data_IF_671436198643
#
_entry.id   IF_671436198643
#
_cell.length_a   1.000
_cell.length_b   1.000
_cell.length_c   1.000
_cell.angle_alpha   90.00
_cell.angle_beta   90.00
_cell.angle_gamma   90.00
#
_symmetry.space_group_name_H-M   'P 1'
#
loop_
_entity.id
_entity.type
_entity.pdbx_description
1 polymer ?
#
# COMPACT_ATOMS: atom_id res chain seq x y z
N UNK A 1 2.93 18.77 -17.60
CA UNK A 1 3.09 19.26 -16.62
C UNK A 1 2.05 19.12 -15.69
N UNK A 2 0.63 19.44 -16.50
CA UNK A 2 -0.43 19.03 -15.36
C UNK A 2 -0.60 17.27 -15.29
N UNK A 3 -0.03 16.44 -16.09
CA UNK A 3 -0.14 15.57 -15.15
C UNK A 3 1.12 14.62 -14.53
N UNK A 4 1.95 15.41 -14.52
CA UNK A 4 3.05 14.97 -13.19
C UNK A 4 2.62 15.75 -12.14
N UNK A 5 1.61 16.89 -11.86
CA UNK A 5 1.06 17.26 -10.80
C UNK A 5 -0.15 16.06 -10.58
N UNK A 6 -0.94 15.75 -11.32
CA UNK A 6 -1.66 14.71 -10.31
C UNK A 6 -1.22 13.38 -10.15
N UNK A 7 0.21 12.68 -10.52
CA UNK A 7 0.99 11.61 -10.14
C UNK A 7 1.76 12.36 -8.70
N UNK A 8 2.30 13.33 -9.18
CA UNK A 8 2.46 13.86 -7.80
C UNK A 8 1.58 13.85 -6.55
N UNK A 9 0.27 14.43 -6.43
CA UNK A 9 -0.52 14.85 -5.28
C UNK A 9 -1.48 12.52 -5.44
N UNK A 10 -1.40 12.09 -6.40
CA UNK A 10 -1.55 10.96 -5.75
C UNK A 10 -0.57 10.09 -5.04
N UNK A 11 0.68 10.26 -5.19
CA UNK A 11 2.12 10.37 -4.69
C UNK A 11 1.40 10.37 -3.58
N UNK A 12 1.40 11.76 -2.89
CA UNK A 12 1.52 12.23 -1.81
C UNK A 12 0.27 11.88 -0.48
N UNK A 13 -1.06 10.99 -1.35
CA UNK A 13 -1.65 10.74 -0.62
C UNK A 13 -1.96 9.18 -0.50
N UNK A 14 -0.77 8.65 -1.40
CA UNK A 14 -0.44 7.25 -1.30
C UNK A 14 0.73 7.23 0.30
N UNK A 15 1.21 8.30 0.12
CA UNK A 15 2.08 8.20 1.18
C UNK A 15 1.52 8.47 2.53
N UNK A 16 0.49 9.53 2.76
CA UNK A 16 -0.88 9.57 3.64
C UNK A 16 -1.28 8.01 4.44
N UNK A 17 -2.18 7.73 3.35
CA UNK A 17 -2.63 6.38 3.59
C UNK A 17 -1.79 5.15 4.03
N UNK A 18 -0.37 5.02 3.80
CA UNK A 18 0.70 4.21 4.04
C UNK A 18 1.01 4.33 5.31
N UNK A 19 0.73 5.90 5.80
CA UNK A 19 1.21 6.01 7.18
C UNK A 19 0.31 5.51 8.33
N UNK A 20 -1.21 5.45 7.46
CA UNK A 20 -2.42 4.95 8.80
C UNK A 20 -1.67 3.64 8.69
N UNK A 21 -1.71 2.93 7.42
CA UNK A 21 -1.21 1.19 7.89
C UNK A 21 -0.16 1.07 8.60
N UNK A 22 1.12 2.30 8.61
CA UNK A 22 2.25 2.08 9.17
C UNK A 22 1.97 2.14 10.82
N UNK A 23 1.10 2.89 10.69
CA UNK A 23 0.69 3.25 12.89
C UNK A 23 -0.18 1.94 12.99
N UNK A 24 -1.00 1.30 12.21
CA UNK A 24 -1.68 0.29 12.19
C UNK A 24 -1.01 -0.98 12.52
N UNK A 25 0.15 -1.36 11.91
CA UNK A 25 0.78 -2.28 12.05
C UNK A 25 1.67 -2.37 13.36
N UNK A 26 2.01 -1.42 13.67
CA UNK A 26 3.27 -0.79 14.91
C UNK A 26 1.90 -1.09 16.11
N UNK A 27 1.33 -0.50 15.98
CA UNK A 27 0.52 -0.69 17.00
C UNK A 27 0.09 -1.62 17.33
N UNK A 28 -0.48 -3.14 16.38
CA UNK A 28 -1.16 -4.01 16.43
C UNK A 28 -0.25 -5.33 17.20
N UNK A 29 1.53 -4.97 16.26
CA UNK A 29 2.45 -5.52 16.98
C UNK A 29 2.66 -5.02 18.48
N UNK A 30 2.22 -3.85 18.81
CA UNK A 30 2.85 -3.66 20.36
C UNK A 30 2.14 -4.50 21.10
N UNK A 31 1.03 -4.86 20.85
CA UNK A 31 0.04 -5.28 21.95
C UNK A 31 0.23 -7.26 21.58
N UNK A 32 1.43 -7.42 20.63
CA UNK A 32 1.25 -9.09 20.76
C UNK A 32 2.24 -9.24 21.52
N UNK A 33 1.41 -10.49 22.57
CA UNK A 33 2.63 -10.78 23.61
C UNK A 33 2.56 -12.51 23.39
N UNK A 34 3.41 -13.15 23.65
CA UNK A 34 3.15 -14.44 23.81
C UNK A 34 2.50 -15.43 24.27
N UNK A 35 1.80 -15.90 23.49
CA UNK A 35 0.36 -16.66 24.93
C UNK A 35 -0.80 -15.60 24.90
N UNK A 36 -1.52 -14.66 24.58
CA UNK A 36 -2.15 -14.00 24.56
C UNK A 36 -3.23 -14.14 23.52
N UNK A 37 -3.45 -13.20 22.38
CA UNK A 37 -4.30 -13.39 21.27
C UNK A 37 -3.39 -14.67 20.00
N UNK A 38 -2.21 -14.00 20.27
CA UNK A 38 -1.41 -14.86 19.23
C UNK A 38 -1.51 -16.44 19.07
N UNK A 39 -2.22 -17.38 20.04
CA UNK A 39 -2.41 -18.54 20.18
C UNK A 39 -3.57 -18.87 19.51
N UNK A 40 -4.64 -17.72 18.92
CA UNK A 40 -5.50 -17.74 18.31
C UNK A 40 -5.36 -17.12 16.60
N UNK A 41 -3.88 -17.06 16.24
CA UNK A 41 -3.95 -16.88 15.04
C UNK A 41 -3.56 -18.29 14.17
N UNK A 42 -3.83 -19.10 14.47
CA UNK A 42 -3.69 -20.26 13.92
C UNK A 42 -5.23 -20.61 13.49
N UNK A 43 -6.10 -19.93 13.23
CA UNK A 43 -7.46 -19.85 12.93
C UNK A 43 -7.55 -18.75 11.53
N UNK A 44 -6.71 -17.85 11.66
CA UNK A 44 -6.29 -16.75 10.19
C UNK A 44 -5.70 -17.37 9.07
N UNK A 45 -6.57 -17.66 7.57
CA UNK A 45 -6.10 -18.08 6.63
C UNK A 45 -4.95 -17.05 6.00
N UNK A 46 -3.81 -17.75 6.02
CA UNK A 46 -2.32 -17.30 6.03
C UNK A 46 -1.44 -16.86 7.44
N UNK A 47 -1.77 -17.19 8.50
CA UNK A 47 -0.96 -17.17 9.66
C UNK A 47 -0.71 -18.64 9.88
N UNK A 48 0.44 -18.93 11.26
CA UNK A 48 0.39 -20.43 11.54
C UNK A 48 0.19 -20.09 13.40
N UNK A 49 -0.59 -20.93 13.83
CA UNK A 49 -0.33 -20.48 15.40
C UNK A 49 0.88 -20.96 15.83
N UNK A 50 0.90 -19.81 16.95
CA UNK A 50 2.43 -20.28 17.95
C UNK A 50 3.63 -19.71 17.43
N UNK A 51 3.87 -19.08 16.52
CA UNK A 51 4.63 -18.03 15.81
C UNK A 51 4.84 -17.21 16.93
N UNK A 52 6.19 -16.49 17.18
CA UNK A 52 6.93 -15.60 18.01
C UNK A 52 6.42 -14.12 17.46
N UNK A 53 5.89 -13.48 17.62
CA UNK A 53 5.39 -12.06 17.05
C UNK A 53 6.26 -11.30 15.82
N UNK A 54 7.37 -11.72 16.13
CA UNK A 54 8.19 -10.23 15.67
C UNK A 54 8.44 -11.39 14.16
N UNK A 55 8.52 -12.94 14.45
CA UNK A 55 8.12 -13.78 12.96
C UNK A 55 6.79 -13.16 11.91
N UNK A 56 5.49 -13.19 12.89
CA UNK A 56 4.60 -12.94 12.59
C UNK A 56 4.33 -11.85 11.04
N UNK A 57 4.66 -10.74 12.05
CA UNK A 57 4.98 -9.12 11.77
C UNK A 57 6.50 -9.28 10.75
N UNK A 58 6.73 -10.06 10.51
CA UNK A 58 8.23 -10.00 9.39
C UNK A 58 8.10 -9.54 8.18
N UNK A 59 6.37 -10.33 7.31
CA UNK A 59 5.85 -10.20 5.64
C UNK A 59 5.71 -9.12 6.01
N UNK A 60 4.44 -7.85 7.45
CA UNK A 60 3.84 -7.19 7.22
C UNK A 60 4.74 -6.08 6.98
N UNK A 61 5.87 -6.03 7.95
CA UNK A 61 6.80 -5.02 7.45
C UNK A 61 7.47 -5.07 6.44
N UNK A 62 7.76 -6.16 5.59
CA UNK A 62 8.42 -6.12 4.52
C UNK A 62 7.41 -4.97 3.54
N UNK A 63 6.00 -5.45 3.61
CA UNK A 63 5.25 -4.80 2.43
C UNK A 63 5.63 -2.99 3.08
N UNK A 64 5.23 -3.46 4.42
CA UNK A 64 5.21 -0.88 4.45
C UNK A 64 6.64 -1.16 4.14
N UNK A 65 7.36 -1.55 4.12
CA UNK A 65 8.86 -1.20 4.02
C UNK A 65 8.78 -1.24 2.13
N UNK A 66 8.51 -1.97 1.49
CA UNK A 66 8.36 -2.12 0.03
C UNK A 66 7.31 -0.83 -0.50
N UNK A 67 6.44 -0.43 -0.17
CA UNK A 67 5.67 0.58 -0.35
C UNK A 67 6.17 1.97 0.14
N UNK A 68 6.93 2.15 0.76
CA UNK A 68 7.99 3.23 1.11
C UNK A 68 8.61 3.59 0.40
N UNK A 69 9.57 2.60 -0.72
CA UNK A 69 10.56 2.44 -1.37
C UNK A 69 9.89 2.59 -2.66
N UNK A 70 8.13 2.16 -3.17
CA UNK A 70 7.26 2.91 -4.57
C UNK A 70 7.40 4.14 -3.96
N UNK A 71 6.97 5.01 -2.92
CA UNK A 71 6.57 6.14 -2.85
C UNK A 71 8.02 7.03 -3.15
N UNK A 72 8.95 6.45 -2.34
CA UNK A 72 10.15 7.21 -2.47
C UNK A 72 10.81 7.34 -4.02
N UNK A 73 11.01 6.56 -4.35
CA UNK A 73 11.44 5.73 -6.42
C UNK A 73 10.48 6.39 -7.03
N UNK A 74 9.17 6.70 -6.78
CA UNK A 74 8.34 7.20 -8.09
C UNK A 74 8.77 8.70 -7.72
N UNK A 75 8.77 9.01 -6.37
CA UNK A 75 9.13 10.38 -6.32
C UNK A 75 10.22 11.14 -6.94
N UNK A 76 11.42 10.40 -6.79
CA UNK A 76 12.57 10.37 -6.98
C UNK A 76 12.59 10.63 -8.79
N UNK A 77 11.73 9.97 -9.71
CA UNK A 77 11.49 9.86 -10.69
C UNK A 77 10.77 10.99 -11.40
N UNK A 78 10.13 11.93 -10.54
CA UNK A 78 9.29 12.55 -11.30
C UNK A 78 10.42 13.84 -10.62
N UNK A 79 11.11 13.83 -9.88
CA UNK A 79 11.80 14.90 -9.46
C UNK A 79 13.14 14.96 -10.84
N UNK A 80 13.20 13.55 -11.35
CA UNK A 80 14.23 13.44 -12.26
C UNK A 80 14.13 13.71 -13.66
N UNK A 81 12.59 13.62 -13.41
CA UNK A 81 11.92 13.69 -15.16
C UNK A 81 12.18 12.47 -15.84
N UNK A 82 12.66 11.27 -14.87
CA UNK A 82 12.96 9.59 -15.70
C UNK A 82 11.41 8.81 -15.69
N UNK A 83 10.23 9.54 -15.15
CA UNK A 83 9.44 8.37 -15.00
C UNK A 83 8.73 7.96 -16.50
N UNK A 84 8.80 8.86 -17.71
CA UNK A 84 8.47 8.30 -18.89
C UNK A 84 9.30 6.43 -19.25
N UNK A 85 10.12 6.85 -19.37
CA UNK A 85 11.65 5.43 -18.91
C UNK A 85 10.96 4.34 -17.84
N UNK A 86 10.56 4.32 -17.14
CA UNK A 86 10.28 3.76 -16.08
C UNK A 86 9.34 3.51 -15.51
N UNK A 87 8.15 4.24 -16.40
CA UNK A 87 6.38 4.22 -16.23
C UNK A 87 6.00 2.50 -16.40
N UNK A 88 6.97 1.66 -17.01
CA UNK A 88 6.27 0.26 -16.58
C UNK A 88 6.77 -0.74 -15.90
N UNK A 89 7.65 -0.44 -15.39
CA UNK A 89 8.57 -0.83 -13.97
C UNK A 89 7.56 -0.77 -12.96
N UNK A 90 7.25 1.10 -12.87
CA UNK A 90 6.33 1.46 -11.93
C UNK A 90 4.93 0.44 -11.68
N UNK A 91 4.38 0.95 -12.94
CA UNK A 91 3.33 -0.20 -13.10
C UNK A 91 3.05 -1.16 -12.70
N UNK A 92 4.13 -2.55 -12.79
CA UNK A 92 3.92 -3.54 -12.25
C UNK A 92 4.64 -3.66 -11.05
N UNK A 93 5.09 -2.60 -10.11
CA UNK A 93 5.36 -2.72 -9.05
C UNK A 93 4.20 -2.27 -7.78
N UNK A 94 3.95 -1.46 -8.19
CA UNK A 94 2.50 -1.08 -7.70
C UNK A 94 1.44 -1.87 -8.03
N UNK A 95 1.32 -2.53 -9.18
CA UNK A 95 0.31 -4.13 -9.33
C UNK A 95 0.14 -4.89 -7.80
N UNK A 96 1.81 -5.01 -8.21
CA UNK A 96 2.00 -6.52 -6.96
C UNK A 96 2.03 -5.75 -5.69
N UNK A 97 2.73 -4.08 -5.30
CA UNK A 97 2.32 -3.66 -3.99
C UNK A 97 0.52 -3.93 -3.61
N UNK A 98 -0.14 -3.36 -4.73
CA UNK A 98 -1.79 -3.82 -4.38
C UNK A 98 -2.55 -4.73 -4.36
N UNK A 99 -1.75 -5.99 -4.82
CA UNK A 99 -2.20 -7.16 -4.47
C UNK A 99 -1.67 -7.53 -2.77
N UNK A 100 -0.68 -7.00 -2.52
CA UNK A 100 0.10 -7.48 -1.15
C UNK A 100 -0.94 -6.68 -0.28
N UNK A 101 -1.58 -5.44 -0.08
CA UNK A 101 -2.47 -4.94 0.51
C UNK A 101 -3.79 -5.14 0.68
N UNK A 102 -4.09 -6.16 -0.34
CA UNK A 102 -5.44 -6.60 -0.67
C UNK A 102 -5.38 -7.78 0.69
N UNK A 103 -4.45 -8.61 0.35
CA UNK A 103 -3.58 -10.10 0.95
C UNK A 103 -3.86 -9.38 2.16
N UNK A 104 -2.94 -8.13 2.39
CA UNK A 104 -3.10 -7.62 4.09
C UNK A 104 -4.61 -7.52 4.58
N UNK A 105 -5.43 -6.79 3.71
CA UNK A 105 -6.72 -6.65 4.42
C UNK A 105 -7.63 -7.42 4.36
N UNK A 106 -7.21 -9.01 3.85
CA UNK A 106 -8.25 -10.21 3.79
C UNK A 106 -7.89 -10.70 5.22
N UNK A 107 -6.37 -10.78 5.49
CA UNK A 107 -5.82 -11.30 6.89
C UNK A 107 -6.32 -10.38 7.54
N UNK A 108 -6.04 -9.20 7.86
CA UNK A 108 -6.50 -8.36 8.93
C UNK A 108 -8.11 -8.06 9.47
N UNK A 109 -9.31 -8.52 8.23
CA UNK A 109 -10.48 -8.70 8.32
C UNK A 109 -10.86 -9.81 9.25
N UNK A 110 -9.99 -10.79 9.00
CA UNK A 110 -9.93 -12.24 9.62
C UNK A 110 -9.59 -12.02 11.21
N UNK A 111 -8.87 -11.37 11.17
CA UNK A 111 -7.92 -10.96 12.71
C UNK A 111 -9.53 -9.84 13.26
N UNK A 112 -9.84 -9.39 13.05
CA UNK A 112 -10.83 -8.40 13.33
C UNK A 112 -12.18 -9.40 13.82
N UNK A 113 -12.61 -10.47 12.57
CA UNK A 113 -13.31 -10.97 13.46
C UNK A 113 -13.39 -11.95 14.25
N UNK A 114 -12.24 -12.29 15.06
CA UNK A 114 -11.49 -13.14 15.79
C UNK A 114 -11.12 -12.37 17.29
N UNK A 115 -10.74 -11.00 16.91
CA UNK A 115 -10.73 -10.11 18.59
C UNK A 115 -12.05 -9.58 18.72
N UNK A 116 -13.34 -9.38 18.08
CA UNK A 116 -14.24 -9.22 18.01
C UNK A 116 -14.72 -9.45 19.72
N UNK A 117 -14.27 -10.48 20.96
CA UNK A 117 -14.94 -10.48 22.00
C UNK A 117 -13.35 -10.17 22.84
N UNK A 118 -12.50 -9.32 22.51
CA UNK A 118 -11.07 -8.97 22.81
C UNK A 118 -11.57 -7.64 23.67
N UNK A 119 -10.73 -7.14 24.38
CA UNK A 119 -10.54 -5.36 25.52
C UNK A 119 -10.40 -4.73 23.49
N UNK A 120 -11.45 -4.06 23.84
CA UNK A 120 -11.91 -3.00 22.32
C UNK A 120 -10.39 -2.28 21.94
N UNK A 121 -9.79 -2.31 22.77
CA UNK A 121 -8.38 -1.34 22.48
C UNK A 121 -7.19 -2.26 20.73
N UNK A 122 -7.69 -3.63 21.58
CA UNK A 122 -6.83 -4.38 20.40
C UNK A 122 -7.19 -4.20 18.95
N UNK A 123 -9.37 -4.59 19.21
CA UNK A 123 -9.86 -4.47 18.23
C UNK A 123 -10.04 -2.82 17.19
N UNK A 124 -9.97 -1.67 17.94
CA UNK A 124 -9.34 0.05 17.24
C UNK A 124 -8.23 -0.49 16.11
N UNK A 125 -7.23 -0.49 17.08
CA UNK A 125 -5.64 -1.06 16.19
C UNK A 125 -5.70 -2.10 14.73
N UNK A 126 -6.70 -3.36 14.67
CA UNK A 126 -6.81 -3.95 13.73
C UNK A 126 -7.93 -2.99 12.67
N UNK A 127 -8.65 -2.31 13.14
CA UNK A 127 -9.76 -1.23 12.39
C UNK A 127 -8.57 -0.39 11.51
N UNK A 128 -8.09 0.03 12.33
CA UNK A 128 -6.57 1.18 11.68
C UNK A 128 -5.77 0.24 10.88
N UNK A 129 -5.02 -0.69 10.91
CA UNK A 129 -4.61 -1.44 9.91
C UNK A 129 -5.55 -2.07 8.54
N UNK A 130 -6.56 -2.12 8.86
CA UNK A 130 -7.59 -2.50 7.66
C UNK A 130 -7.87 -1.28 6.98
N UNK A 131 -8.16 -0.28 7.40
CA UNK A 131 -8.70 1.05 7.17
C UNK A 131 -7.43 1.89 6.08
N UNK A 132 -6.19 1.68 6.32
CA UNK A 132 -4.88 1.95 6.41
C UNK A 132 -4.59 1.33 4.87
N UNK A 133 -4.90 -0.36 5.24
CA UNK A 133 -4.56 -0.80 3.59
C UNK A 133 -5.78 -1.26 2.95
N UNK A 134 -7.08 -0.71 3.04
CA UNK A 134 -8.43 -1.04 2.08
C UNK A 134 -7.78 0.74 1.39
N UNK A 135 -6.93 1.53 2.13
CA UNK A 135 -7.23 2.98 1.45
C UNK A 135 -5.61 3.02 0.54
N UNK A 136 -4.91 2.55 1.07
CA UNK A 136 -3.49 2.23 0.41
C UNK A 136 -3.71 1.84 -0.97
N UNK A 137 -4.22 0.15 -1.23
CA UNK A 137 -4.83 -0.16 -2.38
C UNK A 137 -5.10 0.57 -3.42
N UNK A 138 -6.62 1.30 -2.19
CA UNK A 138 -7.47 1.96 -3.48
C UNK A 138 -6.52 2.96 -4.39
N UNK A 139 -6.11 3.94 -3.41
CA UNK A 139 -5.26 5.16 -4.04
C UNK A 139 -4.07 4.70 -4.70
N UNK A 140 -3.68 3.65 -4.67
CA UNK A 140 -2.73 2.66 -6.03
C UNK A 140 -3.05 2.08 -6.58
N UNK A 141 -4.38 1.82 -6.78
CA UNK A 141 -5.34 1.40 -8.27
C UNK A 141 -5.55 2.91 -9.10
N UNK A 142 -5.69 3.93 -8.42
CA UNK A 142 -5.55 5.48 -9.16
C UNK A 142 -4.70 5.55 -9.58
N UNK A 143 -3.57 5.42 -8.67
CA UNK A 143 -2.10 5.91 -9.37
C UNK A 143 -1.54 5.07 -10.41
N UNK A 144 -2.13 3.75 -10.53
CA UNK A 144 -1.65 2.84 -11.75
C UNK A 144 -2.60 3.23 -13.13
N UNK A 145 -3.86 3.74 -12.78
CA UNK A 145 -5.05 4.01 -13.82
C UNK A 145 -4.02 5.77 -14.55
N UNK A 146 -3.74 6.38 -13.70
CA UNK A 146 -2.88 7.78 -14.07
C UNK A 146 -1.63 7.32 -14.57
N UNK A 147 -0.90 6.56 -14.19
CA UNK A 147 0.45 5.99 -14.60
C UNK A 147 0.14 5.20 -16.00
N UNK A 148 -1.15 4.73 -16.38
CA UNK A 148 -1.63 4.22 -17.72
C UNK A 148 -1.69 5.12 -18.44
N UNK A 149 -2.82 6.09 -17.91
CA UNK A 149 -3.13 7.05 -18.98
C UNK A 149 -2.31 8.23 -19.57
N UNK A 150 -1.02 8.15 -18.97
CA UNK A 150 -0.64 9.27 -18.79
C UNK A 150 0.16 9.34 -20.55
N UNK A 151 0.12 8.59 -21.46
CA UNK A 151 1.12 8.43 -22.45
C UNK A 151 0.39 9.10 -23.39
N UNK A 152 -0.99 8.89 -23.70
CA UNK A 152 -1.57 9.41 -24.83
C UNK A 152 -1.95 11.18 -25.22
N UNK A 153 -1.57 11.98 -23.76
CA UNK A 153 -1.53 13.25 -24.17
C UNK A 153 -0.64 13.32 -24.28
N UNK A 154 1.20 12.84 -23.79
CA UNK A 154 2.26 13.28 -24.59
C UNK A 154 2.42 13.36 -25.57
N UNK A 155 1.82 12.03 -26.83
CA UNK A 155 2.02 11.44 -27.98
C UNK A 155 1.13 12.54 -28.43
N UNK A 156 0.07 12.81 -28.29
CA UNK A 156 -1.11 13.62 -28.85
C UNK A 156 -0.71 15.12 -29.44
N UNK A 157 0.44 15.65 -28.50
CA UNK A 157 1.04 16.96 -28.31
C UNK A 157 2.00 17.42 -29.67
N UNK A 158 2.65 16.13 -29.78
CA UNK A 158 3.86 16.38 -31.28
C UNK A 158 3.02 16.48 -32.82
N UNK A 159 2.06 15.70 -32.18
CA UNK A 159 1.12 15.65 -34.03
C UNK A 159 0.79 16.57 -34.25
N UNK A 160 -0.15 17.63 -33.61
CA UNK A 160 -0.56 19.15 -33.58
C UNK A 160 0.36 20.21 -34.11
N UNK A 161 1.76 20.28 -33.85
CA UNK A 161 2.72 21.01 -33.89
C UNK A 161 3.09 20.71 -35.73
N UNK A 162 2.99 19.18 -35.80
CA UNK A 162 3.29 19.08 -37.33
C UNK A 162 2.56 19.14 -38.50
N UNK A 163 0.85 19.52 -37.90
CA UNK A 163 -0.23 19.78 -39.52
C UNK A 163 -0.12 21.21 -39.08
N UNK A 164 0.74 22.51 -38.91
CA UNK A 164 0.72 23.87 -39.09
C UNK A 164 1.81 24.88 -39.74
N UNK A 165 2.41 23.63 -40.76
CA UNK A 165 3.25 24.11 -41.28
C UNK A 165 2.67 23.37 -43.11
#
# INVERSE_FOLDING_TARGET
MATNSIILGLTALVFCTWSVSLAGVASVQQQCTPGGWSGDLGRVNGLSGGLPCMKLFRYYWFIICLEFVLIAGLGASLATNTLVKTRLSWLGLFAVATLLYIQTTDTFLTLESITENENGSIKHRVRTMVAGSIMTATVNAILIVALGTSSKVEEAAPAKAASSV
#
